data_IF_697843643606
#
_entry.id   IF_697843643606
#
_cell.length_a   1.000
_cell.length_b   1.000
_cell.length_c   1.000
_cell.angle_alpha   90.00
_cell.angle_beta   90.00
_cell.angle_gamma   90.00
#
_symmetry.space_group_name_H-M   'P 1'
#
loop_
_entity.id
_entity.type
_entity.pdbx_description
1 polymer ?
#
# COMPACT_ATOMS: atom_id res chain seq x y z
N UNK A 1 -13.88 16.95 21.61
CA UNK A 1 -12.41 16.34 20.80
C UNK A 1 -12.44 16.62 19.62
N UNK A 2 -11.23 17.13 18.99
CA UNK A 2 -11.28 17.61 17.38
C UNK A 2 -10.68 16.05 16.72
N UNK A 3 -11.13 16.10 15.57
CA UNK A 3 -10.66 14.77 14.53
C UNK A 3 -9.56 15.86 14.35
N UNK A 4 -8.65 15.01 14.08
CA UNK A 4 -7.26 15.25 13.42
C UNK A 4 -7.35 14.65 11.98
N UNK A 5 -8.04 15.81 10.91
CA UNK A 5 -8.07 16.04 9.81
C UNK A 5 -7.85 17.36 9.14
N UNK A 6 -6.30 17.62 8.93
CA UNK A 6 -6.01 19.04 8.40
C UNK A 6 -4.53 19.04 7.95
N UNK A 7 -4.05 17.99 7.25
CA UNK A 7 -2.45 18.10 7.07
C UNK A 7 -2.88 18.78 5.62
N UNK A 8 -3.71 18.86 4.70
CA UNK A 8 -3.79 19.49 3.59
C UNK A 8 -3.87 20.90 3.72
N UNK A 9 -4.53 21.74 4.73
CA UNK A 9 -4.86 22.78 4.76
C UNK A 9 -3.63 23.63 5.21
N UNK A 10 -2.67 23.13 5.95
CA UNK A 10 -1.54 23.39 6.19
C UNK A 10 -0.48 23.74 5.20
N UNK A 11 -0.46 22.65 4.66
CA UNK A 11 0.09 22.97 3.46
C UNK A 11 -0.15 24.28 1.78
N UNK A 12 -1.41 24.44 1.65
CA UNK A 12 -2.11 25.13 1.13
C UNK A 12 -1.80 26.37 1.63
N UNK A 13 -1.69 26.41 3.00
CA UNK A 13 -2.11 27.98 3.63
C UNK A 13 -0.55 28.27 3.84
N UNK A 14 0.76 27.22 3.62
CA UNK A 14 1.86 27.80 3.62
C UNK A 14 2.86 28.08 1.74
N UNK A 15 1.57 28.20 0.76
CA UNK A 15 2.37 28.23 -0.18
C UNK A 15 2.13 26.90 -1.02
N UNK A 16 2.02 25.84 -0.33
CA UNK A 16 2.50 24.30 -1.03
C UNK A 16 0.93 24.08 -2.05
N UNK A 17 1.65 23.30 -2.75
CA UNK A 17 0.49 22.46 -3.78
C UNK A 17 -0.45 21.91 -3.08
N UNK A 18 -0.86 21.52 -1.74
CA UNK A 18 -2.06 20.29 -1.36
C UNK A 18 -1.80 19.60 -1.67
N UNK A 19 -0.74 18.61 -2.66
CA UNK A 19 -0.79 17.12 -3.07
C UNK A 19 0.43 17.01 -3.63
N UNK A 20 1.20 16.06 -4.15
CA UNK A 20 1.20 15.06 -2.74
C UNK A 20 2.49 14.80 -1.95
N UNK A 21 1.87 14.84 -0.36
CA UNK A 21 2.78 15.21 0.67
C UNK A 21 3.34 14.26 1.13
N UNK A 22 2.86 12.88 0.90
CA UNK A 22 4.07 11.63 0.95
C UNK A 22 5.17 10.91 -0.28
N UNK A 23 5.06 11.30 -1.38
CA UNK A 23 5.58 11.06 -2.29
C UNK A 23 6.89 12.01 -2.10
N UNK A 24 6.85 13.51 -1.95
CA UNK A 24 7.68 14.31 -1.27
C UNK A 24 8.36 13.85 -0.31
N UNK A 25 7.91 13.72 0.83
CA UNK A 25 7.75 13.25 2.48
C UNK A 25 9.13 11.93 1.83
N UNK A 26 8.68 11.06 1.15
CA UNK A 26 9.49 9.80 1.16
C UNK A 26 11.06 9.72 0.19
N UNK A 27 10.72 10.85 -0.84
CA UNK A 27 11.66 11.14 -1.51
C UNK A 27 12.89 12.04 -0.25
N UNK A 28 12.69 12.76 0.81
CA UNK A 28 13.38 13.41 1.49
C UNK A 28 13.69 12.29 2.56
N UNK A 29 13.29 11.28 2.92
CA UNK A 29 13.64 10.22 3.83
C UNK A 29 14.40 9.07 3.51
N UNK A 30 14.10 8.49 2.45
CA UNK A 30 14.62 7.03 1.72
C UNK A 30 14.87 7.29 0.68
N UNK A 31 15.50 8.29 -0.60
CA UNK A 31 15.91 8.63 -1.85
C UNK A 31 17.84 8.57 -1.39
N UNK A 32 17.83 7.87 -2.30
CA UNK A 32 19.61 7.21 -2.49
C UNK A 32 20.00 7.44 -3.76
N UNK A 33 21.29 7.82 -3.95
CA UNK A 33 22.01 7.92 -5.20
C UNK A 33 22.14 7.14 -6.35
N UNK A 34 22.11 5.77 -5.77
CA UNK A 34 22.12 4.89 -6.90
C UNK A 34 21.39 4.02 -6.59
N UNK A 35 20.38 3.74 -5.71
CA UNK A 35 19.32 2.50 -5.79
C UNK A 35 17.73 2.75 -6.06
N UNK A 36 17.14 2.06 -6.57
CA UNK A 36 16.04 2.47 -7.15
C UNK A 36 15.21 1.22 -5.84
N UNK A 37 14.64 3.02 -4.58
CA UNK A 37 13.99 2.18 -3.51
C UNK A 37 11.81 2.67 -3.86
N UNK A 38 11.49 1.59 -3.07
CA UNK A 38 9.97 1.75 -2.78
C UNK A 38 9.63 1.71 -1.41
N UNK A 39 8.66 2.94 -1.23
CA UNK A 39 7.87 2.74 0.09
C UNK A 39 6.44 2.40 -0.25
N UNK A 40 5.97 1.48 0.25
CA UNK A 40 5.04 0.73 0.22
C UNK A 40 4.38 1.66 1.89
N UNK A 41 3.06 2.15 1.48
CA UNK A 41 2.00 2.37 3.19
C UNK A 41 0.77 1.60 2.77
N UNK A 42 0.77 0.64 3.58
CA UNK A 42 -0.22 -0.43 3.66
C UNK A 42 -1.37 0.31 4.45
N UNK A 43 -2.25 0.91 4.40
CA UNK A 43 -3.45 1.33 5.14
C UNK A 43 -4.39 0.50 4.88
N UNK A 44 -5.85 1.39 4.79
CA UNK A 44 -7.05 0.58 4.32
C UNK A 44 -6.60 0.33 2.64
N UNK A 45 -6.23 0.87 1.75
CA UNK A 45 -5.69 0.91 0.35
C UNK A 45 -4.40 1.21 0.67
N UNK A 46 -3.89 -0.25 0.11
CA UNK A 46 -2.47 0.25 -0.16
C UNK A 46 -1.86 1.39 -1.80
N UNK A 47 -0.53 1.75 -0.99
CA UNK A 47 0.06 2.61 -2.17
C UNK A 47 1.70 2.58 -1.90
N UNK A 48 2.20 3.41 -2.87
CA UNK A 48 3.28 2.82 -3.51
C UNK A 48 3.69 4.14 -3.63
N UNK A 49 5.39 4.76 -3.44
CA UNK A 49 6.30 5.37 -3.74
C UNK A 49 7.64 5.08 -4.35
N UNK A 50 7.56 4.85 -5.26
CA UNK A 50 8.93 4.26 -6.48
C UNK A 50 10.17 5.96 -6.66
N UNK A 51 11.29 5.21 -5.99
CA UNK A 51 12.36 6.32 -5.52
C UNK A 51 13.32 5.74 -6.56
N UNK A 52 13.45 6.69 -7.42
CA UNK A 52 14.63 6.14 -8.80
C UNK A 52 15.73 7.46 -8.83
N UNK A 53 16.48 7.12 -8.59
CA UNK A 53 17.86 7.61 -8.53
C UNK A 53 18.07 9.08 -9.24
N UNK A 54 17.54 8.34 -11.08
CA UNK A 54 17.95 8.99 -12.11
C UNK A 54 16.12 9.43 -12.97
N UNK A 55 15.40 8.89 -12.21
CA UNK A 55 13.87 9.19 -12.98
C UNK A 55 13.41 10.44 -12.30
N UNK A 56 11.95 10.43 -12.07
CA UNK A 56 10.88 11.29 -11.75
C UNK A 56 10.53 10.51 -10.39
N UNK A 57 9.69 10.88 -9.22
CA UNK A 57 9.04 9.96 -7.99
C UNK A 57 8.32 9.78 -8.56
N UNK A 58 7.09 8.37 -8.65
CA UNK A 58 6.57 7.89 -9.11
C UNK A 58 5.88 7.70 -7.73
N UNK A 59 4.55 7.37 -7.77
CA UNK A 59 3.21 6.96 -6.89
C UNK A 59 2.07 6.83 -7.42
N UNK A 60 1.58 5.46 -7.08
CA UNK A 60 -0.04 5.03 -7.37
C UNK A 60 -0.89 4.08 -6.21
N UNK A 61 -2.05 4.05 -6.17
CA UNK A 61 -2.45 2.63 -5.37
C UNK A 61 -2.60 1.41 -6.09
N UNK A 62 -2.16 0.33 -5.12
CA UNK A 62 -2.04 -0.55 -5.34
C UNK A 62 -3.23 -1.69 -4.91
N UNK A 63 -3.94 -1.05 -5.02
CA UNK A 63 -5.44 -2.06 -4.42
C UNK A 63 -5.72 -2.34 -2.71
N UNK A 64 -6.73 -2.99 -2.56
CA UNK A 64 -7.04 -2.94 -1.18
C UNK A 64 -5.88 -3.12 0.14
N UNK A 65 -5.71 -3.17 0.92
CA UNK A 65 -4.72 -3.47 1.89
C UNK A 65 -6.26 -3.41 3.55
N UNK A 66 -5.56 -2.59 4.38
CA UNK A 66 -6.65 -3.89 5.81
C UNK A 66 -7.91 -3.28 5.47
N UNK A 67 -8.69 -2.31 4.64
CA UNK A 67 -10.28 -2.70 4.41
C UNK A 67 -11.03 -3.17 4.30
N UNK A 68 -10.36 -4.57 3.57
CA UNK A 68 -11.37 -5.87 3.01
C UNK A 68 -10.60 -6.55 4.64
N UNK A 69 -9.60 -6.88 4.73
CA UNK A 69 -9.68 -7.18 5.62
C UNK A 69 -9.97 -7.27 7.20
N UNK A 70 -9.71 -5.90 7.58
CA UNK A 70 -10.51 -5.16 8.60
C UNK A 70 -12.16 -5.63 8.99
N UNK A 71 -13.10 -5.31 7.43
CA UNK A 71 -14.21 -5.91 7.46
C UNK A 71 -14.62 -6.93 7.42
N UNK A 72 -13.80 -7.62 7.17
CA UNK A 72 -14.38 -9.29 7.35
C UNK A 72 -13.98 -9.66 8.90
N UNK A 73 -12.76 -9.30 9.09
CA UNK A 73 -12.39 -9.20 10.63
C UNK A 73 -13.67 -9.06 11.65
N UNK A 74 -14.17 -7.79 11.46
CA UNK A 74 -15.37 -7.16 12.40
C UNK A 74 -16.33 -7.86 11.94
N UNK A 75 -16.51 -8.68 10.42
CA UNK A 75 -17.92 -9.62 10.62
C UNK A 75 -17.96 -11.13 10.84
N UNK A 76 -16.75 -11.31 11.32
CA UNK A 76 -16.66 -13.02 11.86
C UNK A 76 -15.81 -13.17 13.32
N UNK A 77 -14.84 -12.00 13.26
CA UNK A 77 -14.20 -12.05 14.89
C UNK A 77 -15.29 -10.76 15.93
N UNK A 78 -16.21 -10.28 15.32
CA UNK A 78 -16.25 -9.05 16.22
C UNK A 78 -15.29 -7.90 16.72
N UNK A 79 -14.17 -8.23 16.34
CA UNK A 79 -12.96 -7.39 16.34
C UNK A 79 -12.64 -6.25 15.28
N UNK A 80 -12.21 -5.24 15.55
CA UNK A 80 -11.57 -3.90 13.98
C UNK A 80 -10.90 -4.46 13.35
N UNK A 81 -10.26 -5.59 13.58
CA UNK A 81 -8.82 -5.83 12.78
C UNK A 81 -8.35 -7.28 13.06
N UNK A 82 -7.79 -7.97 12.15
CA UNK A 82 -6.88 -9.25 12.17
C UNK A 82 -5.67 -9.24 12.96
N UNK A 83 -5.83 -9.19 14.07
CA UNK A 83 -4.37 -8.90 15.46
C UNK A 83 -3.56 -10.08 14.81
N UNK A 84 -2.34 -9.25 14.50
CA UNK A 84 -0.91 -10.00 13.27
C UNK A 84 -1.12 -11.25 12.62
N UNK A 85 -2.80 -10.82 12.19
CA UNK A 85 -3.38 -11.87 11.22
C UNK A 85 -3.16 -12.98 11.36
N UNK A 86 -3.88 -13.03 12.82
CA UNK A 86 -3.63 -14.79 13.66
C UNK A 86 -5.28 -15.46 12.86
N UNK A 87 -6.20 -14.78 12.71
CA UNK A 87 -7.34 -15.26 11.95
C UNK A 87 -6.73 -15.74 10.52
N UNK A 88 -6.21 -15.09 9.74
CA UNK A 88 -5.88 -15.28 8.33
C UNK A 88 -4.70 -16.16 8.05
N UNK A 89 -4.32 -16.52 9.24
CA UNK A 89 -2.38 -18.07 9.77
C UNK A 89 -3.43 -19.24 9.65
N UNK A 90 -4.71 -19.30 9.83
CA UNK A 90 -5.70 -20.76 10.39
C UNK A 90 -6.18 -20.77 8.93
N UNK A 91 -6.09 -20.08 7.90
CA UNK A 91 -6.95 -20.60 6.80
C UNK A 91 -5.85 -21.00 5.61
N UNK A 92 -6.29 -21.08 4.71
CA UNK A 92 -5.40 -21.49 3.13
C UNK A 92 -6.06 -20.74 2.19
N UNK A 93 -5.15 -19.99 1.52
CA UNK A 93 -5.48 -19.00 0.49
C UNK A 93 -6.06 -20.02 -0.75
N UNK A 94 -7.19 -19.38 -0.81
CA UNK A 94 -8.43 -20.01 -2.33
C UNK A 94 -7.96 -19.92 -3.42
N UNK A 95 -7.14 -20.97 -4.35
CA UNK A 95 -6.57 -19.82 -5.65
C UNK A 95 -8.05 -19.72 -6.71
N UNK A 96 -8.71 -20.17 -6.34
CA UNK A 96 -9.96 -19.85 -7.58
C UNK A 96 -10.86 -18.65 -7.09
N UNK A 97 -10.35 -18.54 -5.65
CA UNK A 97 -11.04 -17.05 -5.51
C UNK A 97 -10.09 -15.81 -5.23
N UNK A 98 -9.07 -16.10 -5.11
CA UNK A 98 -8.25 -15.28 -5.53
C UNK A 98 -7.89 -14.76 -6.77
N UNK A 99 -7.71 -15.92 -7.91
CA UNK A 99 -7.99 -15.28 -8.91
C UNK A 99 -9.33 -14.23 -9.12
N UNK A 100 -10.37 -14.54 -8.76
CA UNK A 100 -11.51 -13.90 -8.81
C UNK A 100 -11.28 -12.86 -8.60
N UNK A 101 -11.02 -12.80 -7.92
CA UNK A 101 -10.26 -11.15 -6.76
C UNK A 101 -9.55 -10.45 -7.70
N UNK A 102 -8.52 -10.65 -8.26
CA UNK A 102 -7.59 -9.98 -8.91
C UNK A 102 -8.10 -9.74 -10.30
N UNK A 103 -8.88 -10.58 -10.69
CA UNK A 103 -9.91 -10.29 -12.43
C UNK A 103 -10.83 -8.94 -12.14
N UNK A 104 -10.07 -8.34 -11.05
CA UNK A 104 -10.92 -6.52 -11.15
C UNK A 104 -10.23 -5.43 -11.96
N UNK A 105 -10.52 -5.37 -13.30
CA UNK A 105 -9.88 -4.46 -14.00
C UNK A 105 -8.92 -3.26 -13.27
N UNK A 106 -9.10 -2.69 -12.36
CA UNK A 106 -8.36 -1.53 -11.34
C UNK A 106 -6.81 -2.33 -11.37
N UNK A 107 -6.85 -3.73 -11.41
CA UNK A 107 -5.27 -4.57 -10.84
C UNK A 107 -4.24 -4.13 -12.42
N UNK A 108 -4.93 -4.35 -13.29
CA UNK A 108 -4.52 -4.61 -14.53
C UNK A 108 -4.38 -2.94 -15.73
N UNK A 109 -4.98 -2.05 -15.29
CA UNK A 109 -4.89 -0.72 -15.25
C UNK A 109 -3.31 -0.49 -14.62
N UNK A 110 -2.80 0.57 -15.88
CA UNK A 110 -1.42 1.09 -15.59
C UNK A 110 -1.73 2.34 -14.47
N UNK A 111 -0.38 2.62 -13.95
CA UNK A 111 -0.49 4.17 -13.56
C UNK A 111 -0.45 5.01 -14.45
N UNK A 112 -0.67 6.44 -14.26
CA UNK A 112 -1.65 6.47 -12.97
C UNK A 112 -2.36 6.21 -12.51
N UNK A 113 -2.95 5.24 -11.25
CA UNK A 113 -4.49 5.00 -11.36
C UNK A 113 -4.57 5.29 -9.69
N UNK A 114 -5.27 5.14 -8.93
CA UNK A 114 -6.22 5.53 -7.73
C UNK A 114 -7.07 4.79 -7.44
N UNK A 115 -7.70 4.17 -6.44
CA UNK A 115 -8.93 3.80 -5.58
C UNK A 115 -9.01 4.43 -4.40
N UNK A 116 -10.51 3.58 -3.79
CA UNK A 116 -11.09 4.01 -2.44
C UNK A 116 -11.48 2.78 -1.73
N UNK A 117 -11.99 3.27 -1.42
CA UNK A 117 -13.42 2.13 -0.46
C UNK A 117 -14.76 2.46 -1.10
N UNK A 118 -14.86 3.04 -2.44
CA UNK A 118 -15.70 3.36 -3.68
C UNK A 118 -15.64 2.55 -4.16
N UNK A 119 -14.38 1.71 -4.60
CA UNK A 119 -14.53 0.04 -5.51
C UNK A 119 -14.20 -0.59 -4.34
N UNK A 120 -13.37 -1.00 -3.79
CA UNK A 120 -13.18 -1.91 -2.62
C UNK A 120 -13.86 -1.78 -1.30
N UNK A 121 -15.27 -2.56 -1.35
CA UNK A 121 -16.09 -2.13 -0.17
C UNK A 121 -16.80 -3.80 0.04
N UNK A 122 -17.60 -3.68 0.91
CA UNK A 122 -18.42 -4.70 1.50
C UNK A 122 -19.38 -5.42 0.18
N UNK A 123 -19.79 -4.79 -0.29
CA UNK A 123 -20.64 -4.84 -1.60
C UNK A 123 -19.72 -5.60 -2.87
N UNK A 124 -18.52 -4.91 -2.93
CA UNK A 124 -17.54 -5.69 -4.20
C UNK A 124 -17.49 -6.66 -3.50
N UNK A 125 -17.16 -7.41 -1.97
CA UNK A 125 -16.33 -8.30 -1.60
C UNK A 125 -17.31 -9.45 -2.00
N UNK A 126 -18.50 -9.13 -1.33
CA UNK A 126 -20.03 -9.76 -1.50
C UNK A 126 -19.92 -10.46 -2.64
N UNK A 127 -20.21 -9.53 -3.58
CA UNK A 127 -20.19 -10.09 -4.91
C UNK A 127 -19.17 -11.10 -5.43
N UNK A 128 -18.02 -10.68 -4.78
CA UNK A 128 -16.95 -11.62 -5.32
C UNK A 128 -16.58 -13.29 -4.83
N UNK A 129 -17.45 -13.31 -3.67
CA UNK A 129 -17.58 -14.15 -2.86
C UNK A 129 -18.86 -14.99 -3.03
N UNK A 130 -19.93 -14.54 -3.59
CA UNK A 130 -21.76 -15.14 -3.83
C UNK A 130 -21.18 -16.80 -4.95
N UNK A 131 -19.86 -17.16 -5.88
CA UNK A 131 -19.82 -18.72 -6.51
C UNK A 131 -18.95 -18.95 -5.43
N UNK A 132 -18.50 -18.53 -3.91
CA UNK A 132 -17.47 -19.21 -3.41
C UNK A 132 -17.91 -19.41 -1.90
N UNK A 133 -19.19 -19.40 -1.58
CA UNK A 133 -19.92 -20.05 -0.65
C UNK A 133 -19.56 -20.74 0.45
N UNK A 134 -18.54 -22.22 -0.28
CA UNK A 134 -18.35 -22.98 0.84
C UNK A 134 -16.89 -22.56 1.77
N UNK A 135 -16.04 -21.31 1.10
CA UNK A 135 -14.82 -21.22 1.04
C UNK A 135 -15.53 -20.61 2.54
N UNK A 136 -14.22 -21.18 3.27
CA UNK A 136 -14.72 -21.15 5.06
C UNK A 136 -14.11 -19.37 5.30
N UNK A 137 -14.35 -18.57 6.42
CA UNK A 137 -14.32 -17.51 6.93
C UNK A 137 -12.39 -17.10 6.67
N UNK A 138 -12.17 -18.64 7.39
CA UNK A 138 -10.78 -18.12 7.78
C UNK A 138 -9.64 -18.33 6.71
N UNK A 139 -10.09 -18.87 4.86
CA UNK A 139 -9.81 -18.97 4.11
C UNK A 139 -9.85 -18.16 3.22
N UNK A 140 -11.31 -17.04 3.33
CA UNK A 140 -11.65 -16.20 2.52
C UNK A 140 -10.73 -15.38 3.27
N UNK A 141 -10.10 -14.75 4.63
CA UNK A 141 -8.96 -13.73 5.59
C UNK A 141 -7.96 -14.53 5.00
N UNK A 142 -7.62 -15.28 4.53
CA UNK A 142 -6.25 -15.80 4.15
C UNK A 142 -6.25 -15.28 2.82
N UNK A 143 -7.17 -15.55 1.69
CA UNK A 143 -6.76 -15.14 -0.12
C UNK A 143 -7.00 -13.66 0.33
N UNK A 144 -8.00 -12.55 1.27
CA UNK A 144 -7.49 -11.28 1.09
C UNK A 144 -6.12 -11.08 1.62
N UNK A 145 -5.68 -11.62 2.22
CA UNK A 145 -4.01 -11.38 2.81
C UNK A 145 -3.21 -11.70 1.72
N UNK A 146 -3.33 -12.67 0.76
CA UNK A 146 -2.65 -12.79 -0.60
C UNK A 146 -3.31 -12.05 -1.45
N UNK A 147 -4.18 -11.55 -1.80
CA UNK A 147 -4.72 -10.62 -2.81
C UNK A 147 -3.77 -9.22 -2.46
N UNK A 148 -3.67 -8.66 -1.46
CA UNK A 148 -2.81 -7.48 -1.14
C UNK A 148 -1.40 -7.85 -0.91
N UNK A 149 -0.85 -9.15 -0.98
CA UNK A 149 0.52 -9.41 -1.34
C UNK A 149 1.17 -9.09 -2.70
N UNK A 150 0.27 -10.08 -3.53
CA UNK A 150 -0.05 -10.65 -4.76
C UNK A 150 -0.22 -9.32 -5.62
N UNK A 151 -0.79 -8.30 -4.95
CA UNK A 151 -1.18 -6.72 -6.13
C UNK A 151 0.31 -5.79 -6.02
N UNK A 152 0.41 -5.88 -4.52
CA UNK A 152 1.72 -5.00 -4.06
C UNK A 152 3.33 -5.69 -4.58
N UNK A 153 3.22 -6.80 -4.45
CA UNK A 153 4.34 -7.62 -5.62
C UNK A 153 4.50 -7.66 -6.96
N UNK A 154 3.16 -7.19 -7.79
CA UNK A 154 3.14 -7.55 -8.80
C UNK A 154 3.08 -6.39 -9.10
N UNK A 155 3.03 -5.08 -8.97
CA UNK A 155 2.66 -3.70 -9.15
C UNK A 155 4.72 -3.01 -8.86
N UNK A 156 5.25 -3.48 -7.69
CA UNK A 156 6.44 -3.48 -7.24
C UNK A 156 7.80 -4.25 -8.45
N UNK A 157 7.15 -5.49 -9.08
CA UNK A 157 7.83 -5.99 -9.89
C UNK A 157 7.65 -5.63 -11.70
N UNK A 158 6.61 -4.65 -11.60
CA UNK A 158 6.12 -4.26 -13.08
C UNK A 158 7.04 -2.92 -13.52
N UNK A 159 6.76 -2.25 -12.13
CA UNK A 159 6.94 -0.78 -12.34
C UNK A 159 8.25 -0.56 -11.12
N UNK A 160 8.93 -0.85 -10.86
CA UNK A 160 10.37 -0.68 -9.93
C UNK A 160 10.98 -1.76 -10.09
N UNK A 161 10.92 -2.21 -11.78
CA UNK A 161 12.11 -3.19 -11.87
C UNK A 161 13.19 -3.10 -11.23
N UNK A 162 14.15 -4.06 -10.95
CA UNK A 162 15.53 -4.05 -9.94
C UNK A 162 15.32 -2.95 -8.74
N UNK A 163 14.60 -2.46 -8.05
CA UNK A 163 14.96 -2.13 -6.58
C UNK A 163 15.46 -3.09 -5.89
N UNK A 164 16.08 -2.32 -4.99
CA UNK A 164 17.16 -3.10 -3.82
C UNK A 164 16.50 -2.74 -2.41
N UNK A 165 15.79 -1.51 -2.10
CA UNK A 165 15.12 -2.21 -1.13
C UNK A 165 13.30 -1.43 -0.98
N UNK A 166 12.71 -2.15 -0.30
CA UNK A 166 11.09 -1.67 0.12
C UNK A 166 10.72 -1.94 1.65
N UNK A 167 10.49 -0.39 1.55
CA UNK A 167 10.17 0.04 3.19
C UNK A 167 8.74 0.21 2.79
N UNK A 168 8.17 -0.66 4.62
CA UNK A 168 6.55 -1.07 4.36
C UNK A 168 6.43 -0.23 5.83
N UNK A 169 5.47 0.50 5.60
CA UNK A 169 4.80 1.22 6.46
C UNK A 169 2.96 1.01 6.79
N UNK A 170 2.51 1.72 7.34
CA UNK A 170 0.95 1.50 7.86
C UNK A 170 0.24 0.81 8.67
N UNK A 171 -1.07 0.67 9.57
CA UNK A 171 -1.31 -0.31 9.81
C UNK A 171 -0.63 -1.86 9.28
N UNK A 172 -0.71 -2.21 8.03
CA UNK A 172 -1.02 -3.82 7.67
C UNK A 172 1.05 -4.47 7.57
N UNK A 173 1.48 -3.42 8.19
CA UNK A 173 3.32 -3.52 8.56
C UNK A 173 2.96 -4.38 9.87
N UNK A 174 2.16 -4.30 11.09
CA UNK A 174 1.60 -5.06 11.70
C UNK A 174 1.32 -6.39 11.64
N UNK A 175 1.07 -6.84 10.50
CA UNK A 175 0.52 -7.57 10.17
C UNK A 175 1.40 -9.32 9.86
N UNK A 176 1.92 -10.10 10.62
CA UNK A 176 3.34 -10.79 10.39
C UNK A 176 2.76 -11.69 9.08
N UNK A 177 1.60 -11.63 8.83
CA UNK A 177 1.66 -12.97 7.90
C UNK A 177 1.70 -12.47 6.28
N UNK A 178 0.61 -10.82 6.46
CA UNK A 178 1.27 -10.11 5.27
C UNK A 178 2.11 -9.95 4.52
N UNK A 179 3.47 -9.60 5.87
CA UNK A 179 4.45 -9.50 5.76
C UNK A 179 5.68 -10.98 5.30
N UNK A 180 4.92 -11.94 5.81
CA UNK A 180 6.00 -13.36 5.69
C UNK A 180 5.17 -13.94 4.11
N UNK A 181 3.98 -13.66 4.21
CA UNK A 181 3.23 -13.65 2.76
C UNK A 181 3.96 -13.66 1.92
N UNK A 182 4.21 -14.28 0.20
CA UNK A 182 4.75 -14.61 -0.80
C UNK A 182 5.05 -12.83 -1.85
N UNK A 183 5.23 -12.24 -1.15
CA UNK A 183 5.71 -10.34 -1.35
C UNK A 183 7.00 -10.93 -1.38
N UNK A 184 7.82 -11.76 -1.64
CA UNK A 184 8.97 -12.09 -2.63
C UNK A 184 8.73 -11.47 -4.22
N UNK A 185 8.90 -10.28 -3.98
CA UNK A 185 9.30 -9.65 -5.60
C UNK A 185 10.84 -10.65 -5.93
N UNK A 186 10.67 -11.20 -7.19
CA UNK A 186 12.07 -11.72 -7.93
C UNK A 186 13.14 -10.68 -7.65
N UNK A 187 12.82 -9.62 -7.41
CA UNK A 187 14.07 -8.61 -6.59
C UNK A 187 15.45 -9.46 -5.59
N UNK A 188 16.38 -9.87 -6.00
CA UNK A 188 17.29 -10.82 -5.46
C UNK A 188 18.11 -10.00 -4.24
N UNK A 189 17.91 -8.67 -3.83
CA UNK A 189 18.52 -7.82 -3.07
C UNK A 189 17.65 -7.07 -1.71
N UNK A 190 16.22 -7.84 -1.92
CA UNK A 190 15.37 -7.27 -1.02
C UNK A 190 15.74 -6.99 0.34
N UNK A 191 16.01 -6.22 0.87
CA UNK A 191 16.28 -5.70 2.52
C UNK A 191 14.87 -5.32 2.89
N UNK A 192 13.63 -5.96 3.55
CA UNK A 192 12.63 -5.87 4.03
C UNK A 192 12.79 -4.78 5.01
N UNK A 193 12.53 -3.65 5.16
CA UNK A 193 12.83 -2.57 6.57
C UNK A 193 11.13 -2.29 6.85
N UNK A 194 11.33 -2.96 8.07
CA UNK A 194 9.63 -2.59 7.96
C UNK A 194 9.85 -1.00 9.30
N UNK A 195 9.27 -0.12 8.83
CA UNK A 195 9.09 0.90 9.85
C UNK A 195 8.27 1.22 10.41
N UNK A 196 8.50 1.13 12.16
CA UNK A 196 7.52 0.58 13.11
C UNK A 196 6.46 1.67 13.56
N UNK A 197 6.28 2.82 12.77
CA UNK A 197 4.45 3.57 12.31
C UNK A 197 4.87 4.40 11.22
N UNK A 198 4.16 4.87 10.12
CA UNK A 198 4.23 5.79 9.47
C UNK A 198 5.27 7.02 9.63
N UNK A 199 5.82 7.20 9.01
CA UNK A 199 7.07 8.08 9.11
C UNK A 199 6.59 9.46 9.24
N UNK A 200 6.87 10.28 10.41
CA UNK A 200 6.10 11.47 10.79
C UNK A 200 7.28 12.47 10.08
N UNK A 201 6.46 13.36 9.43
CA UNK A 201 7.15 15.17 9.14
C UNK A 201 7.86 15.31 10.27
N UNK A 202 9.43 15.88 10.12
CA UNK A 202 10.20 16.61 11.25
C UNK A 202 9.31 18.16 11.28
N UNK A 203 9.67 18.40 12.84
CA UNK A 203 8.61 19.89 12.59
C UNK A 203 8.78 20.81 12.07
N UNK A 204 10.52 20.30 11.56
CA UNK A 204 11.31 21.37 10.83
C UNK A 204 11.65 20.49 9.53
N UNK A 205 11.25 21.26 7.95
CA UNK A 205 12.07 20.34 6.77
C UNK A 205 12.94 21.80 6.81
N UNK A 206 14.13 21.53 6.88
CA UNK A 206 15.44 22.32 6.34
C UNK A 206 15.03 23.35 5.07
N UNK A 207 15.16 24.19 4.82
CA UNK A 207 15.09 24.95 4.05
C UNK A 207 15.20 24.69 2.61
N UNK A 208 14.33 23.79 1.63
CA UNK A 208 14.63 23.58 0.38
C UNK A 208 14.64 25.14 -0.13
N UNK A 209 15.85 25.47 -0.27
CA UNK A 209 16.11 27.00 -1.43
C UNK A 209 15.82 26.36 -2.61
N UNK A 210 14.56 27.15 -2.91
CA UNK A 210 14.37 26.98 -4.85
C UNK A 210 16.08 26.70 -5.29
N UNK A 211 15.55 25.75 -5.98
CA UNK A 211 16.47 25.63 -7.36
C UNK A 211 15.66 25.79 -8.87
N UNK A 212 15.75 27.46 -9.27
CA UNK A 212 15.02 27.58 -10.20
C UNK A 212 14.81 26.55 -11.38
N UNK A 213 13.75 26.26 -11.62
CA UNK A 213 13.01 26.01 -12.63
C UNK A 213 13.39 26.63 -14.31
N UNK A 214 14.06 26.80 -14.81
CA UNK A 214 14.82 27.44 -15.68
C UNK A 214 14.24 26.44 -17.25
N UNK A 215 13.22 27.21 -17.48
CA UNK A 215 12.43 26.39 -18.67
C UNK A 215 13.23 27.17 -20.22
N UNK A 216 14.28 26.42 -20.67
CA UNK A 216 15.15 26.25 -22.01
C UNK A 216 13.75 26.44 -23.09
N UNK A 217 13.42 27.64 -23.80
CA UNK A 217 12.33 27.71 -25.11
C UNK A 217 12.24 29.28 -25.21
#
# INVERSE_FOLDING_TARGET
MPRRSCFRARDVAAGGHGAPLAPAFHAAMFAHEHETRVVCNLGGISNMTILDPHGPVRGFDCGPANALLDYWAQRHLGTPFDENGRFAARGQVNDGLLRALLDKPFFSAPPPKSTGRDLFNASWLQRRLSPFADVTPHDVQATLVALTAQSVAHDIEHYAGGCQAVYVCGGGARNAVLLAGRCKPRCSALARRTLASKPRMPSALPHIKSRRWHSRG
#
